data_IF_392238970717
#
_entry.id   IF_392238970717
#
_cell.length_a   1.000
_cell.length_b   1.000
_cell.length_c   1.000
_cell.angle_alpha   90.00
_cell.angle_beta   90.00
_cell.angle_gamma   90.00
#
_symmetry.space_group_name_H-M   'P 1'
#
loop_
_entity.id
_entity.type
_entity.pdbx_description
1 polymer ?
#
# COMPACT_ATOMS: atom_id res chain seq x y z
N UNK A 1 -0.88 33.95 -11.13
CA UNK A 1 0.68 33.56 -10.87
C UNK A 1 0.53 32.05 -9.59
N UNK A 2 0.78 31.13 -10.17
CA UNK A 2 0.77 30.02 -9.26
C UNK A 2 1.68 29.80 -8.81
N UNK A 3 1.36 29.54 -7.17
CA UNK A 3 2.22 29.00 -6.42
C UNK A 3 2.59 27.53 -6.49
N UNK A 4 3.78 27.03 -6.47
CA UNK A 4 3.91 25.63 -6.83
C UNK A 4 4.72 25.07 -5.84
N UNK A 5 4.27 24.31 -4.76
CA UNK A 5 5.26 24.31 -4.00
C UNK A 5 6.36 22.91 -4.16
N UNK A 6 7.79 22.22 -3.87
CA UNK A 6 8.10 21.55 -4.00
C UNK A 6 8.48 20.08 -3.18
N UNK A 7 7.43 19.21 -2.99
CA UNK A 7 7.20 18.28 -2.43
C UNK A 7 8.73 17.16 -2.04
N UNK A 8 8.55 16.71 -0.14
CA UNK A 8 9.93 16.10 0.13
C UNK A 8 10.22 14.91 -0.79
N UNK A 9 9.07 14.23 -1.22
CA UNK A 9 8.68 13.50 -2.18
C UNK A 9 8.15 11.78 -1.26
N UNK A 10 8.06 12.34 0.14
CA UNK A 10 6.69 11.90 1.15
C UNK A 10 5.53 12.60 0.97
N UNK A 11 4.56 12.19 0.24
CA UNK A 11 3.36 12.85 -0.13
C UNK A 11 2.43 13.01 1.14
N UNK A 12 2.90 11.83 2.17
CA UNK A 12 2.12 11.72 4.10
C UNK A 12 3.17 12.90 4.61
N UNK A 13 4.52 13.30 4.72
CA UNK A 13 4.57 14.21 5.10
C UNK A 13 4.38 15.42 4.71
N UNK A 14 4.50 15.60 3.61
CA UNK A 14 4.17 17.22 2.45
C UNK A 14 2.73 17.51 2.98
N UNK A 15 1.54 16.29 3.50
CA UNK A 15 -0.06 16.37 3.87
C UNK A 15 -0.27 16.75 5.12
N UNK A 16 1.18 16.71 5.49
CA UNK A 16 1.06 16.54 7.22
C UNK A 16 0.48 15.23 8.12
N UNK A 17 0.30 14.43 7.22
CA UNK A 17 -0.52 12.96 7.72
C UNK A 17 0.17 12.44 9.11
N UNK A 18 -0.54 11.95 10.19
CA UNK A 18 0.23 11.41 11.40
C UNK A 18 0.74 10.48 10.80
N UNK A 19 1.66 9.68 11.59
CA UNK A 19 3.03 8.17 10.84
C UNK A 19 2.96 8.20 9.64
N UNK A 20 3.51 9.47 8.64
CA UNK A 20 3.93 9.55 7.61
C UNK A 20 4.63 8.66 6.98
N UNK A 21 6.14 8.82 7.64
CA UNK A 21 6.68 7.61 7.54
C UNK A 21 6.64 5.68 7.29
N UNK A 22 5.46 5.73 8.35
CA UNK A 22 4.38 4.17 8.65
C UNK A 22 3.97 4.25 7.23
N UNK A 23 2.92 5.16 6.28
CA UNK A 23 2.34 5.20 5.77
C UNK A 23 3.14 5.05 3.96
N UNK A 24 4.17 6.13 4.37
CA UNK A 24 5.07 5.96 3.03
C UNK A 24 5.33 4.44 2.74
N UNK A 25 5.76 3.64 3.72
CA UNK A 25 6.37 2.20 3.88
C UNK A 25 5.16 1.36 3.96
N UNK A 26 4.05 1.56 4.19
CA UNK A 26 2.91 0.81 3.78
C UNK A 26 2.82 0.89 2.00
N UNK A 27 2.79 1.79 1.46
CA UNK A 27 2.64 2.29 0.50
C UNK A 27 3.35 1.40 -0.48
N UNK A 28 4.39 1.85 -0.12
CA UNK A 28 5.81 0.83 -1.15
C UNK A 28 5.23 -0.61 -1.03
N UNK A 29 4.90 -1.19 0.55
CA UNK A 29 4.56 -2.61 0.13
C UNK A 29 3.81 -2.96 -0.50
N UNK A 30 2.55 -2.06 -0.28
CA UNK A 30 1.12 -2.35 -1.10
C UNK A 30 1.21 -2.31 -2.57
N UNK A 31 2.08 -1.54 -3.31
CA UNK A 31 2.36 -1.14 -4.50
C UNK A 31 3.42 -2.36 -5.07
N UNK A 32 4.20 -2.80 -4.09
CA UNK A 32 5.33 -4.04 -4.64
C UNK A 32 4.24 -5.46 -4.61
N UNK A 33 3.32 -5.37 -3.55
CA UNK A 33 2.18 -6.83 -3.84
C UNK A 33 1.67 -7.09 -4.82
N UNK A 34 1.03 -5.26 -5.51
CA UNK A 34 0.11 -5.76 -6.77
C UNK A 34 0.94 -5.78 -7.47
N UNK A 35 2.34 -5.65 -7.98
CA UNK A 35 3.24 -5.93 -8.88
C UNK A 35 3.14 -7.23 -8.64
N UNK A 36 3.52 -7.81 -7.69
CA UNK A 36 4.10 -9.22 -7.86
C UNK A 36 2.67 -10.00 -7.82
N UNK A 37 1.44 -9.81 -7.24
CA UNK A 37 0.45 -10.34 -7.85
C UNK A 37 0.44 -10.02 -9.52
N UNK A 38 0.38 -9.70 -10.16
CA UNK A 38 0.58 -9.14 -11.73
C UNK A 38 1.57 -10.41 -12.51
N UNK A 39 2.97 -10.45 -12.02
CA UNK A 39 3.84 -10.76 -12.24
C UNK A 39 4.00 -12.35 -12.88
N UNK A 40 3.27 -12.41 -11.40
CA UNK A 40 3.47 -13.84 -11.21
C UNK A 40 1.51 -14.38 -11.56
N UNK A 41 0.67 -13.75 -12.52
CA UNK A 41 -0.74 -14.28 -12.97
C UNK A 41 -1.24 -14.96 -11.93
N UNK A 42 -1.12 -14.09 -10.57
CA UNK A 42 -2.13 -14.87 -9.59
C UNK A 42 -3.24 -13.89 -9.48
N UNK A 43 -4.08 -15.51 -9.04
CA UNK A 43 -5.63 -14.94 -9.04
C UNK A 43 -5.81 -13.88 -7.61
N UNK A 44 -7.28 -13.11 -7.41
CA UNK A 44 -7.06 -12.79 -6.00
C UNK A 44 -6.93 -13.67 -5.45
N UNK A 45 -7.15 -14.75 -5.32
CA UNK A 45 -7.91 -16.06 -4.42
C UNK A 45 -6.28 -16.70 -3.80
N UNK A 46 -5.49 -16.76 -5.09
CA UNK A 46 -4.17 -17.14 -4.97
C UNK A 46 -3.09 -16.03 -3.70
N UNK A 47 -3.44 -14.80 -4.15
CA UNK A 47 -2.94 -13.88 -3.64
C UNK A 47 -3.57 -13.97 -1.91
N UNK A 48 -4.79 -14.06 -1.86
CA UNK A 48 -5.15 -13.92 -0.15
C UNK A 48 -4.94 -15.24 0.69
N UNK A 49 -4.55 -16.43 -0.21
CA UNK A 49 -3.66 -17.69 0.68
C UNK A 49 -2.55 -17.24 1.31
N UNK A 50 -1.94 -16.76 0.35
CA UNK A 50 -0.19 -16.25 0.47
C UNK A 50 -0.04 -15.30 1.52
N UNK A 51 -1.11 -14.25 1.12
CA UNK A 51 -0.88 -13.11 2.21
C UNK A 51 -1.92 -13.03 4.01
N UNK A 52 -2.20 -14.12 3.83
CA UNK A 52 -3.41 -14.49 5.13
C UNK A 52 -4.53 -13.76 5.10
N UNK A 53 -4.82 -13.21 3.89
CA UNK A 53 -5.91 -12.14 4.02
C UNK A 53 -7.33 -12.67 3.56
N UNK A 54 -8.53 -11.84 3.71
CA UNK A 54 -9.43 -12.24 3.15
C UNK A 54 -9.80 -11.44 1.98
N UNK A 55 -10.17 -11.93 0.39
CA UNK A 55 -10.31 -11.41 -0.70
C UNK A 55 -11.03 -9.78 -0.21
N UNK A 56 -12.16 -9.53 0.40
CA UNK A 56 -12.43 -7.93 0.54
C UNK A 56 -11.54 -7.44 1.66
N UNK A 57 -10.34 -7.66 2.29
CA UNK A 57 -9.24 -7.39 2.84
C UNK A 57 -8.20 -6.95 1.77
N UNK A 58 -8.08 -7.74 1.32
CA UNK A 58 -6.65 -7.47 0.10
C UNK A 58 -7.59 -6.78 -1.23
N UNK A 59 -8.56 -6.79 -1.47
CA UNK A 59 -9.24 -5.56 -2.68
C UNK A 59 -9.22 -3.77 -2.24
N UNK A 60 -9.51 -4.22 -0.79
CA UNK A 60 -9.55 -2.58 0.17
C UNK A 60 -7.43 -2.49 0.08
N UNK A 61 -6.85 -3.30 0.62
CA UNK A 61 -5.48 -2.70 0.04
C UNK A 61 -5.05 -2.24 -1.10
N UNK A 62 -5.19 -3.12 -2.30
CA UNK A 62 -4.40 -3.16 -3.51
C UNK A 62 -5.49 -1.79 -3.92
N UNK A 63 -6.30 -0.99 -3.23
CA UNK A 63 -7.19 0.14 -3.57
C UNK A 63 -6.65 1.64 -2.77
N UNK A 64 -5.55 0.98 -1.91
CA UNK A 64 -5.01 2.26 -0.97
C UNK A 64 -5.44 2.40 0.36
N UNK A 65 -6.24 1.42 0.58
CA UNK A 65 -7.15 1.36 1.98
C UNK A 65 -6.40 0.17 3.10
N UNK A 66 -4.84 0.47 3.74
CA UNK A 66 -4.36 -0.20 4.21
C UNK A 66 -3.91 0.61 5.46
N UNK A 67 -4.85 1.66 5.68
CA UNK A 67 -4.22 2.63 7.26
C UNK A 67 -4.31 1.62 8.55
N UNK A 68 -5.53 0.89 8.59
CA UNK A 68 -5.29 0.06 9.53
C UNK A 68 -5.05 -1.12 9.90
N UNK A 69 -3.91 -1.82 8.11
CA UNK A 69 -3.83 -2.91 8.27
C UNK A 69 -2.35 -3.14 8.87
N UNK A 70 -1.77 -4.16 9.79
CA UNK A 70 -0.77 -4.56 10.34
C UNK A 70 0.70 -4.40 9.37
N UNK A 71 1.67 -3.78 9.38
CA UNK A 71 2.71 -4.20 8.47
C UNK A 71 3.36 -4.93 8.65
N UNK A 72 3.31 -5.68 9.38
CA UNK A 72 3.76 -7.54 9.10
C UNK A 72 2.76 -8.30 8.23
N UNK A 73 1.45 -8.10 8.06
CA UNK A 73 0.73 -8.67 7.10
C UNK A 73 0.87 -8.46 5.10
N UNK A 74 1.62 -7.23 5.30
CA UNK A 74 2.03 -6.51 3.74
C UNK A 74 3.85 -7.42 3.69
N UNK A 75 4.69 -7.69 4.50
CA UNK A 75 6.00 -8.83 4.62
C UNK A 75 5.63 -9.64 4.09
N UNK A 76 5.51 -10.01 2.52
CA UNK A 76 5.22 -11.13 1.96
C UNK A 76 6.48 -12.17 2.22
#
# INVERSE_FOLDING_TARGET
MIEIEKGSGNIYADLGIPDAEQMWVKAQLVTKIGELIKERSWTRQEATKILGMTQPELSKVLRGQFRGVNKAKLLL
#
